data_IF_930303384495
#
_entry.id   IF_930303384495
#
_cell.length_a   1.000
_cell.length_b   1.000
_cell.length_c   1.000
_cell.angle_alpha   90.00
_cell.angle_beta   90.00
_cell.angle_gamma   90.00
#
_symmetry.space_group_name_H-M   'P 1'
#
loop_
_entity.id
_entity.type
_entity.pdbx_description
1 polymer ?
#
# COMPACT_ATOMS: atom_id res chain seq x y z
N UNK A 1 -13.77 4.67 -10.06
CA UNK A 1 -14.31 3.64 -10.61
C UNK A 1 -14.06 2.15 -9.80
N UNK A 2 -15.22 1.87 -10.67
CA UNK A 2 -15.47 0.39 -10.07
C UNK A 2 -14.19 -1.14 -11.07
N UNK A 3 -13.72 -0.44 -12.58
CA UNK A 3 -13.18 -1.33 -12.89
C UNK A 3 -12.04 -0.47 -13.76
N UNK A 4 -11.31 -1.27 -14.53
CA UNK A 4 -10.47 -0.15 -15.47
C UNK A 4 -10.98 0.30 -16.15
N UNK A 5 -12.29 0.15 -17.28
CA UNK A 5 -12.55 0.59 -18.12
C UNK A 5 -12.69 2.03 -18.18
N UNK A 6 -13.37 1.80 -16.68
CA UNK A 6 -14.08 3.09 -16.54
C UNK A 6 -12.84 4.07 -15.76
N UNK A 7 -12.00 3.30 -15.26
CA UNK A 7 -10.44 4.40 -14.87
C UNK A 7 -10.10 4.64 -16.11
N UNK A 8 -10.21 3.65 -17.24
CA UNK A 8 -9.35 4.76 -18.70
C UNK A 8 -10.01 5.55 -19.39
N UNK A 9 -10.90 5.38 -18.75
CA UNK A 9 -12.11 6.85 -19.25
C UNK A 9 -12.12 7.99 -18.64
N UNK A 10 -11.83 7.64 -17.32
CA UNK A 10 -11.82 8.85 -16.42
C UNK A 10 -10.07 9.66 -16.97
N UNK A 11 -9.33 8.83 -17.14
CA UNK A 11 -7.93 9.20 -17.62
C UNK A 11 -8.03 9.70 -18.71
N UNK A 12 -8.46 9.68 -19.72
CA UNK A 12 -9.01 9.88 -21.41
C UNK A 12 -9.25 11.37 -20.98
N UNK A 13 -10.77 11.62 -20.30
CA UNK A 13 -11.37 12.61 -20.01
C UNK A 13 -10.57 13.69 -19.30
N UNK A 14 -9.53 13.52 -17.92
CA UNK A 14 -9.01 14.24 -17.63
C UNK A 14 -7.66 14.75 -18.28
N UNK A 15 -7.28 14.23 -18.91
CA UNK A 15 -5.94 14.78 -19.89
C UNK A 15 -6.18 15.53 -21.24
N UNK A 16 -7.40 15.10 -22.30
CA UNK A 16 -8.35 15.71 -23.14
C UNK A 16 -8.69 17.24 -22.19
N UNK A 17 -9.20 17.15 -21.47
CA UNK A 17 -9.25 18.19 -20.28
C UNK A 17 -8.85 18.89 -19.45
N UNK A 18 -7.56 18.54 -19.44
CA UNK A 18 -5.78 19.45 -18.52
C UNK A 18 -6.49 19.68 -17.27
N UNK A 19 -7.44 18.58 -16.92
CA UNK A 19 -7.67 18.27 -15.17
C UNK A 19 -7.33 17.93 -14.31
N UNK A 20 -6.76 18.05 -13.24
CA UNK A 20 -5.79 17.51 -12.14
C UNK A 20 -6.71 16.41 -11.95
N UNK A 21 -6.48 14.97 -11.59
CA UNK A 21 -6.59 13.89 -11.00
C UNK A 21 -6.08 13.04 -10.42
N UNK A 22 -6.57 13.19 -8.98
CA UNK A 22 -5.64 12.41 -7.86
C UNK A 22 -6.74 11.45 -7.37
N UNK A 23 -6.13 10.21 -6.60
CA UNK A 23 -6.93 9.12 -5.84
C UNK A 23 -6.39 9.33 -4.46
N UNK A 24 -7.08 9.23 -3.62
CA UNK A 24 -7.26 8.94 -1.96
C UNK A 24 -6.74 8.36 -1.45
N UNK A 25 -5.38 7.72 -2.30
CA UNK A 25 -4.74 6.40 -1.08
C UNK A 25 -4.57 7.46 0.10
N UNK A 26 -4.42 7.88 0.85
CA UNK A 26 -4.51 8.36 2.65
C UNK A 26 -3.25 8.14 2.85
N UNK A 27 -2.63 7.04 3.19
CA UNK A 27 -1.68 6.38 3.31
C UNK A 27 -0.09 6.42 2.89
N UNK A 28 -0.43 7.39 1.52
CA UNK A 28 0.90 8.00 0.94
C UNK A 28 1.01 9.20 1.33
N UNK A 29 0.26 9.67 2.04
CA UNK A 29 0.55 10.82 2.76
C UNK A 29 0.70 10.87 4.61
N UNK A 30 0.86 9.71 5.24
CA UNK A 30 1.07 9.16 6.36
C UNK A 30 2.06 9.76 6.83
N UNK A 31 2.80 10.31 7.85
CA UNK A 31 3.73 11.11 8.13
C UNK A 31 5.30 9.65 8.31
N UNK A 32 4.59 8.24 9.38
CA UNK A 32 5.67 7.48 9.31
C UNK A 32 6.09 6.75 8.04
N UNK A 33 4.89 6.35 7.36
CA UNK A 33 5.52 5.94 6.15
C UNK A 33 6.24 7.04 5.18
N UNK A 34 6.14 7.93 5.48
CA UNK A 34 7.17 9.26 4.21
C UNK A 34 8.22 9.27 4.93
N UNK A 35 8.29 9.43 5.94
CA UNK A 35 9.50 9.70 7.08
C UNK A 35 10.31 7.91 7.06
N UNK A 36 9.61 6.74 6.47
CA UNK A 36 10.63 5.65 6.50
C UNK A 36 10.97 5.18 4.82
N UNK A 37 10.36 5.97 3.92
CA UNK A 37 10.48 5.67 3.01
C UNK A 37 11.65 5.97 2.04
N UNK A 38 12.41 7.38 2.69
CA UNK A 38 13.64 7.51 2.26
C UNK A 38 15.05 5.76 3.00
N UNK A 39 14.60 5.18 3.99
CA UNK A 39 15.21 4.36 4.33
C UNK A 39 15.34 2.64 3.78
N UNK A 40 14.19 2.80 2.75
CA UNK A 40 14.27 1.97 2.43
C UNK A 40 14.89 1.54 1.03
N UNK A 41 15.97 0.35 0.55
CA UNK A 41 16.69 0.43 0.19
C UNK A 41 16.51 -1.51 -1.16
N UNK A 42 15.88 -1.81 -2.15
CA UNK A 42 15.86 -3.22 -2.52
C UNK A 42 15.31 -4.09 -1.76
N UNK A 43 14.28 -3.99 -0.98
CA UNK A 43 13.89 -4.49 -0.14
C UNK A 43 13.21 -6.17 -0.91
N UNK A 44 13.61 -7.11 0.15
CA UNK A 44 13.76 -8.73 -0.12
C UNK A 44 12.20 -9.27 -0.29
N UNK A 45 11.86 -8.84 1.37
CA UNK A 45 10.59 -9.31 1.43
C UNK A 45 9.72 -7.68 2.10
N UNK A 46 8.12 -7.72 1.45
CA UNK A 46 7.46 -6.86 2.30
C UNK A 46 6.38 -7.83 3.02
N UNK A 47 6.25 -7.11 4.49
CA UNK A 47 5.03 -7.93 5.06
C UNK A 47 3.90 -6.91 5.17
N UNK A 48 2.71 -6.88 4.53
CA UNK A 48 1.20 -6.17 5.39
C UNK A 48 0.41 -6.92 5.95
N UNK A 49 0.08 -6.31 7.11
CA UNK A 49 -1.36 -6.56 7.94
C UNK A 49 -2.27 -5.07 7.30
N UNK A 50 -3.36 -5.03 7.29
CA UNK A 50 -4.56 -4.65 7.10
C UNK A 50 -5.69 -5.05 7.65
N UNK A 51 -5.89 -4.80 8.85
CA UNK A 51 -6.58 -5.77 9.46
C UNK A 51 -7.80 -5.07 10.11
N UNK A 52 -9.07 -4.87 10.39
CA UNK A 52 -9.45 -3.77 11.11
C UNK A 52 -10.98 -4.83 11.23
N UNK A 53 -11.69 -4.46 12.34
CA UNK A 53 -13.51 -5.16 12.85
C UNK A 53 -14.57 -4.84 12.05
N UNK A 54 -15.25 -5.46 12.31
CA UNK A 54 -16.26 -5.39 11.09
C UNK A 54 -17.17 -4.13 11.25
N UNK A 55 -17.65 -3.86 9.75
CA UNK A 55 -18.14 -2.06 10.06
C UNK A 55 -19.84 -2.82 9.13
N UNK A 56 -20.98 -1.95 9.16
CA UNK A 56 -21.64 -2.07 8.58
C UNK A 56 -21.48 -1.54 7.09
N UNK A 57 -20.20 -0.86 6.91
CA UNK A 57 -20.13 0.07 5.52
C UNK A 57 -19.11 -1.01 4.40
N UNK A 58 -19.38 -0.73 3.39
CA UNK A 58 -18.90 -1.84 1.93
C UNK A 58 -18.73 -3.20 2.09
N UNK A 59 -19.77 -3.35 2.25
CA UNK A 59 -20.58 -4.81 2.63
C UNK A 59 -20.62 -5.54 1.16
N UNK A 60 -20.38 -4.58 0.15
CA UNK A 60 -20.93 -4.68 -1.56
C UNK A 60 -19.61 -4.60 -2.32
N UNK A 61 -18.93 -4.29 -1.39
CA UNK A 61 -17.30 -4.61 -2.56
C UNK A 61 -16.48 -5.25 -1.38
N UNK A 62 -15.69 -6.41 -2.20
CA UNK A 62 -14.75 -7.17 -1.82
C UNK A 62 -13.38 -6.32 -0.86
N UNK A 63 -12.89 -6.69 -0.15
CA UNK A 63 -12.19 -6.31 0.71
C UNK A 63 -10.87 -6.05 0.17
N UNK A 64 -10.16 -6.88 -0.80
CA UNK A 64 -8.92 -6.73 -2.09
C UNK A 64 -9.38 -4.53 -2.26
N UNK A 65 -10.57 -4.27 -3.06
CA UNK A 65 -10.51 -3.00 -3.78
C UNK A 65 -11.37 -1.93 -2.51
N UNK A 66 -11.84 -2.67 -1.48
CA UNK A 66 -11.89 -1.56 -0.11
C UNK A 66 -10.91 -1.27 0.83
N UNK A 67 -9.94 -1.99 1.04
CA UNK A 67 -9.15 -2.39 2.00
C UNK A 67 -7.39 -2.78 1.52
N UNK A 68 -7.50 -3.86 0.65
CA UNK A 68 -5.82 -3.94 0.23
C UNK A 68 -5.67 -3.28 -0.83
N UNK A 69 -6.36 -2.38 -1.60
CA UNK A 69 -6.16 -1.28 -2.90
C UNK A 69 -4.83 0.01 -2.21
N UNK A 70 -5.23 0.31 -1.09
CA UNK A 70 -4.27 1.21 -0.68
C UNK A 70 -2.98 0.19 -0.40
N UNK A 71 -2.58 -0.41 0.21
CA UNK A 71 -1.47 -1.18 0.45
C UNK A 71 -0.59 -1.28 -0.93
N UNK A 72 -1.35 -1.60 -2.05
CA UNK A 72 -0.75 -2.17 -3.29
C UNK A 72 -0.63 -0.74 -3.81
N UNK A 73 -1.29 -0.05 -4.04
CA UNK A 73 -0.64 1.37 -4.14
C UNK A 73 0.61 2.13 -3.19
N UNK A 74 0.79 1.88 -2.32
CA UNK A 74 2.25 2.27 -1.50
C UNK A 74 3.17 1.28 -2.10
N UNK A 75 2.89 -0.42 -2.11
CA UNK A 75 4.28 -1.41 -2.81
C UNK A 75 4.09 -1.02 -4.18
N UNK A 76 3.49 -0.46 -5.23
CA UNK A 76 3.94 -0.55 -6.29
C UNK A 76 4.51 0.91 -6.27
N UNK A 77 4.21 1.77 -5.76
CA UNK A 77 5.39 3.16 -5.62
C UNK A 77 6.80 2.66 -4.90
N UNK A 78 6.79 2.06 -4.10
CA UNK A 78 8.00 1.88 -3.54
C UNK A 78 8.92 0.72 -3.97
N UNK A 79 8.54 -0.18 -4.87
CA UNK A 79 9.30 -0.88 -5.72
C UNK A 79 9.20 -0.48 -7.53
N UNK A 80 8.17 0.43 -7.61
CA UNK A 80 8.47 0.43 -9.39
C UNK A 80 8.64 -0.87 -10.11
N UNK A 81 8.21 -2.29 -9.90
CA UNK A 81 8.54 -2.95 -10.82
C UNK A 81 7.50 -3.74 -11.18
N UNK A 82 7.49 -3.97 -12.61
CA UNK A 82 6.37 -5.28 -12.84
C UNK A 82 6.30 -6.64 -11.83
N UNK A 83 4.72 -7.23 -11.81
CA UNK A 83 4.37 -7.82 -11.10
C UNK A 83 5.01 -9.48 -12.23
N UNK A 84 5.63 -10.48 -11.43
CA UNK A 84 5.75 -11.94 -12.17
C UNK A 84 4.57 -12.58 -12.17
N UNK A 85 4.29 -12.85 -10.58
CA UNK A 85 3.03 -14.01 -10.57
C UNK A 85 2.65 -13.49 -9.12
N UNK A 86 1.25 -13.97 -8.64
CA UNK A 86 0.30 -13.67 -7.82
C UNK A 86 -0.66 -15.40 -7.58
N UNK A 87 -0.23 -15.48 -6.03
CA UNK A 87 -0.97 -16.20 -5.33
C UNK A 87 -1.84 -15.52 -4.40
N UNK A 88 -3.03 -15.99 -4.41
CA UNK A 88 -4.10 -15.28 -3.89
C UNK A 88 -5.04 -16.12 -3.33
N UNK A 89 -5.49 -16.16 -1.73
CA UNK A 89 -7.08 -16.66 -1.70
C UNK A 89 -7.64 -15.52 -0.74
N UNK A 90 -9.25 -15.89 -0.96
CA UNK A 90 -10.11 -15.10 -0.18
C UNK A 90 -11.09 -15.66 0.05
N UNK A 91 -11.54 -15.44 0.98
CA UNK A 91 -13.26 -15.91 1.56
C UNK A 91 -14.05 -15.21 2.47
N UNK A 92 -15.46 -14.87 1.83
CA UNK A 92 -16.73 -14.64 2.48
C UNK A 92 -17.03 -15.14 3.53
N UNK A 93 -17.48 -14.45 4.49
CA UNK A 93 -17.28 -14.88 5.74
C UNK A 93 -18.65 -14.53 6.43
N UNK A 94 -19.08 -12.82 6.53
CA UNK A 94 -20.27 -12.02 7.25
C UNK A 94 -20.64 -11.42 5.78
N UNK A 95 -20.43 -11.39 4.31
CA UNK A 95 -21.08 -11.08 3.29
C UNK A 95 -21.15 -12.08 1.97
N UNK A 96 -21.43 -12.33 1.32
CA UNK A 96 -22.07 -12.44 -0.37
C UNK A 96 -20.23 -12.33 -0.86
N UNK A 97 -19.25 -11.15 -0.01
CA UNK A 97 -18.46 -10.98 -1.08
C UNK A 97 -16.97 -11.50 -0.16
N UNK A 98 -15.97 -11.03 -0.36
CA UNK A 98 -14.47 -11.80 0.31
C UNK A 98 -14.33 -10.50 1.72
N UNK A 99 -14.54 -11.18 2.34
CA UNK A 99 -14.10 -10.21 3.77
C UNK A 99 -12.38 -10.53 4.61
N UNK A 100 -11.91 -11.81 3.84
CA UNK A 100 -10.38 -11.82 4.33
C UNK A 100 -9.89 -12.23 2.59
N UNK A 101 -8.53 -11.46 2.83
CA UNK A 101 -7.74 -11.82 1.02
C UNK A 101 -6.49 -11.80 2.33
N UNK A 102 -5.51 -13.10 1.33
CA UNK A 102 -4.37 -13.00 1.37
C UNK A 102 -3.55 -13.21 0.00
N UNK A 103 -2.68 -12.23 -0.05
CA UNK A 103 -1.97 -12.48 -1.65
C UNK A 103 -0.45 -12.52 -1.53
N UNK A 104 0.70 -13.16 -2.07
CA UNK A 104 1.65 -13.41 -2.22
C UNK A 104 1.82 -12.66 -3.49
N UNK A 105 2.71 -12.14 -3.98
CA UNK A 105 2.93 -11.48 -5.28
C UNK A 105 4.48 -11.30 -5.17
N UNK A 106 5.30 -11.52 -6.24
CA UNK A 106 6.14 -11.90 -6.65
C UNK A 106 6.73 -10.44 -7.71
N UNK A 107 7.88 -9.71 -8.05
CA UNK A 107 7.89 -8.48 -8.34
C UNK A 107 9.48 -9.50 -9.42
N UNK A 108 9.67 -8.84 -10.08
CA UNK A 108 10.65 -8.81 -11.31
C UNK A 108 12.34 -7.95 -10.37
N UNK A 109 11.77 -7.16 -9.69
CA UNK A 109 12.93 -6.83 -8.76
C UNK A 109 13.46 -8.09 -7.56
N UNK A 110 12.84 -8.96 -7.75
CA UNK A 110 13.32 -10.16 -6.79
C UNK A 110 12.58 -10.12 -5.75
N UNK A 111 11.73 -8.47 -5.51
CA UNK A 111 11.35 -8.90 -3.61
C UNK A 111 9.61 -9.89 -4.00
N UNK A 112 9.64 -10.23 -2.99
CA UNK A 112 8.37 -10.77 -2.21
C UNK A 112 7.52 -10.10 -1.46
N UNK A 113 6.17 -10.04 -1.47
CA UNK A 113 5.19 -9.15 -1.06
C UNK A 113 4.10 -10.04 -0.67
N UNK A 114 3.50 -10.41 0.64
CA UNK A 114 2.42 -11.19 1.66
C UNK A 114 2.20 -9.74 2.32
N UNK A 115 0.47 -9.98 1.46
CA UNK A 115 -0.68 -8.70 2.06
C UNK A 115 -1.64 -10.02 2.64
N UNK A 116 -1.75 -9.47 3.72
CA UNK A 116 -3.36 -9.81 4.65
C UNK A 116 -4.27 -8.34 4.87
N UNK A 117 -5.45 -8.69 4.36
CA UNK A 117 -6.06 -7.82 4.36
C UNK A 117 -7.80 -8.10 5.15
N UNK A 118 -8.15 -7.57 5.80
CA UNK A 118 -9.47 -8.24 6.49
C UNK A 118 -10.27 -7.04 7.28
N UNK A 119 -11.61 -7.19 7.14
CA UNK A 119 -12.70 -6.44 7.61
C UNK A 119 -13.50 -7.02 8.99
N UNK A 120 -12.60 -8.53 9.20
CA UNK A 120 -14.04 -9.53 10.24
C UNK A 120 -12.63 -9.59 11.42
N UNK A 121 -11.51 -8.63 11.47
CA UNK A 121 -10.51 -9.30 12.75
C UNK A 121 -10.40 -8.06 13.67
N UNK A 122 -10.83 -8.96 14.97
CA UNK A 122 -10.97 -8.24 16.66
C UNK A 122 -10.46 -7.19 16.37
N UNK A 123 -8.86 -7.30 16.51
CA UNK A 123 -7.98 -6.26 16.75
C UNK A 123 -7.79 -5.13 15.01
N UNK A 124 -7.80 -4.28 15.36
CA UNK A 124 -7.10 -3.01 14.28
C UNK A 124 -5.36 -2.88 13.99
N UNK A 125 -5.09 -3.48 12.84
CA UNK A 125 -3.83 -3.19 12.94
C UNK A 125 -3.63 -3.02 11.43
N UNK A 126 -2.66 -1.89 11.31
CA UNK A 126 -2.21 -0.89 10.00
C UNK A 126 -0.83 -1.00 9.88
N UNK A 127 -0.24 -2.16 9.52
CA UNK A 127 1.32 -2.35 9.51
C UNK A 127 1.67 -2.65 8.53
N UNK A 128 2.89 -2.01 7.93
CA UNK A 128 3.91 -2.48 6.60
C UNK A 128 5.48 -2.48 7.15
N UNK A 129 5.82 -3.49 6.47
CA UNK A 129 6.94 -4.31 7.34
C UNK A 129 8.18 -4.21 5.77
N UNK A 130 9.34 -3.92 5.76
CA UNK A 130 10.19 -3.88 5.52
C UNK A 130 12.01 -4.51 5.53
N UNK A 131 11.54 -5.91 4.67
CA UNK A 131 12.80 -6.79 5.12
C UNK A 131 14.05 -6.69 3.65
N UNK A 132 15.29 -6.03 4.00
CA UNK A 132 16.24 -5.40 3.15
C UNK A 132 17.33 -5.94 4.19
N UNK A 133 18.86 -5.98 2.85
CA UNK A 133 20.15 -6.77 3.53
C UNK A 133 20.57 -5.72 4.59
N UNK A 134 20.53 -6.67 5.54
CA UNK A 134 20.66 -6.04 6.91
C UNK A 134 20.35 -4.46 7.29
N UNK A 135 18.81 -4.78 7.36
CA UNK A 135 18.09 -3.47 7.48
C UNK A 135 16.73 -4.29 7.48
N UNK A 136 15.92 -3.68 8.56
CA UNK A 136 14.45 -3.99 8.85
C UNK A 136 13.67 -2.92 9.50
N UNK A 137 12.46 -2.38 8.82
CA UNK A 137 11.74 -1.73 8.79
C UNK A 137 10.20 -1.59 8.95
N UNK A 138 9.67 -0.80 10.02
CA UNK A 138 8.33 -1.24 10.56
C UNK A 138 7.90 0.60 10.65
N UNK A 139 6.85 0.32 9.37
CA UNK A 139 5.60 1.23 10.27
C UNK A 139 4.15 0.58 10.77
N UNK A 140 3.60 1.48 11.93
CA UNK A 140 2.48 1.27 12.33
C UNK A 140 1.97 2.62 11.66
N UNK A 141 0.98 2.73 11.02
CA UNK A 141 0.04 4.08 9.84
C UNK A 141 -0.61 4.36 11.16
N UNK A 142 -1.58 3.29 12.25
CA UNK A 142 -2.23 3.71 12.89
C UNK A 142 -1.61 4.45 14.14
N UNK A 143 -0.93 4.19 14.53
CA UNK A 143 0.14 5.02 15.72
C UNK A 143 0.99 6.05 15.00
N UNK A 144 0.99 6.15 13.93
CA UNK A 144 2.08 7.01 12.97
C UNK A 144 3.51 7.20 13.69
N UNK A 145 4.10 5.53 14.08
CA UNK A 145 5.01 5.21 14.41
C UNK A 145 5.83 4.58 13.48
N UNK A 146 7.38 4.73 13.21
CA UNK A 146 7.92 3.94 12.44
C UNK A 146 9.51 3.60 13.58
N UNK A 147 10.38 2.12 12.76
CA UNK A 147 11.04 1.85 13.32
C UNK A 147 12.09 1.16 12.32
N UNK A 148 13.17 1.42 13.09
CA UNK A 148 14.49 1.06 12.06
C UNK A 148 15.68 0.44 12.57
N UNK A 149 16.08 -1.28 12.12
CA UNK A 149 16.87 -1.97 12.81
C UNK A 149 17.87 -1.85 11.72
N UNK A 150 19.62 -2.31 12.24
CA UNK A 150 20.16 -2.15 11.35
C UNK A 150 21.34 -3.47 12.12
N UNK A 151 21.60 -4.18 11.02
CA UNK A 151 22.72 -5.30 11.34
C UNK A 151 24.22 -4.67 11.12
N UNK A 152 25.13 -3.62 12.06
CA UNK A 152 26.45 -3.22 12.15
C UNK A 152 27.51 -4.69 12.49
N UNK A 153 28.70 -4.57 11.50
CA UNK A 153 29.37 -5.20 11.61
C UNK A 153 30.58 -4.29 11.93
N UNK A 154 31.33 -5.14 13.13
CA UNK A 154 32.81 -4.19 13.21
C UNK A 154 34.18 -4.85 12.24
N UNK A 155 34.97 -4.23 12.54
CA UNK A 155 36.53 -4.39 11.87
C UNK A 155 36.91 -5.90 12.46
N UNK A 156 36.37 -6.26 13.41
CA UNK A 156 36.67 -7.39 13.68
C UNK A 156 35.83 -8.52 13.51
N UNK A 157 34.66 -8.08 12.50
CA UNK A 157 33.76 -8.88 12.36
C UNK A 157 32.39 -9.41 13.22
N UNK A 158 32.80 -8.92 14.28
CA UNK A 158 31.53 -8.87 15.57
C UNK A 158 30.05 -8.10 14.83
N UNK A 159 28.85 -8.95 14.84
CA UNK A 159 27.99 -8.19 14.17
C UNK A 159 26.95 -7.82 15.60
N UNK A 160 26.59 -6.86 15.59
CA UNK A 160 25.57 -6.03 17.05
C UNK A 160 24.55 -5.78 15.98
N UNK A 161 23.07 -5.87 16.75
CA UNK A 161 21.76 -5.14 16.07
C UNK A 161 21.68 -3.64 16.81
N UNK A 162 21.61 -2.79 16.04
CA UNK A 162 20.81 -1.30 16.71
C UNK A 162 19.97 -0.58 15.95
N UNK A 163 19.01 -0.06 16.44
CA UNK A 163 18.19 0.61 15.77
C UNK A 163 16.72 1.02 17.05
N UNK A 164 16.09 1.09 16.53
CA UNK A 164 14.72 1.65 17.10
C UNK A 164 13.77 2.36 17.03
N UNK A 165 12.70 3.65 17.55
CA UNK A 165 11.86 4.31 17.05
C UNK A 165 12.73 5.58 16.31
N UNK A 166 12.15 5.62 15.18
CA UNK A 166 12.77 7.04 13.80
C UNK A 166 11.43 7.88 14.45
N UNK A 167 12.15 9.45 14.80
CA UNK A 167 11.00 10.31 14.87
C UNK A 167 10.43 10.50 13.73
N UNK A 168 9.23 10.67 14.10
CA UNK A 168 8.13 10.87 12.85
C UNK A 168 7.88 12.53 12.90
N UNK A 169 8.19 13.33 12.61
CA UNK A 169 7.02 14.78 12.30
C UNK A 169 6.72 14.64 11.29
N UNK A 170 4.83 15.13 12.23
CA UNK A 170 4.06 14.44 11.14
C UNK A 170 2.94 15.78 11.41
N UNK A 171 1.36 14.93 10.90
CA UNK A 171 0.31 16.03 10.59
C UNK A 171 -0.49 14.99 10.85
N UNK A 172 -1.65 15.30 9.96
CA UNK A 172 -2.76 14.61 9.72
C UNK A 172 -2.42 14.09 8.59
N UNK A 173 -2.39 12.57 7.98
CA UNK A 173 -2.90 12.65 6.80
C UNK A 173 -3.28 13.15 5.62
N UNK A 174 -4.95 13.01 6.01
CA UNK A 174 -5.61 13.50 5.00
C UNK A 174 -5.77 14.84 4.47
N UNK A 175 -5.05 15.63 5.52
CA UNK A 175 -4.66 17.14 5.45
C UNK A 175 -3.52 17.21 4.60
N UNK A 176 -2.68 16.58 5.10
CA UNK A 176 -1.40 16.98 3.87
C UNK A 176 -1.75 16.15 2.18
N UNK A 177 -2.79 15.27 1.98
CA UNK A 177 -3.20 14.90 0.75
C UNK A 177 -4.18 15.87 0.00
N UNK A 178 -4.97 16.51 0.72
CA UNK A 178 -6.07 17.38 0.33
C UNK A 178 -4.80 18.73 0.13
N UNK A 179 -3.86 19.03 0.97
CA UNK A 179 -2.85 20.01 0.48
C UNK A 179 -2.23 19.63 -0.38
N UNK A 180 -1.70 18.86 -0.61
CA UNK A 180 -1.34 18.36 -2.00
C UNK A 180 -2.11 18.33 -3.41
N UNK A 181 -3.17 17.97 -3.00
CA UNK A 181 -4.03 18.26 -4.16
C UNK A 181 -3.73 19.95 -5.05
N UNK A 182 -4.38 20.86 -3.39
CA UNK A 182 -4.77 21.83 -4.01
C UNK A 182 -3.62 22.79 -4.75
N UNK A 183 -2.16 22.21 -4.00
CA UNK A 183 -0.93 22.91 -4.83
C UNK A 183 -0.71 22.54 -5.87
N UNK A 184 -1.06 20.60 -6.20
CA UNK A 184 -1.16 20.37 -7.67
C UNK A 184 -1.97 21.07 -8.98
N UNK A 185 -3.22 21.37 -8.26
CA UNK A 185 -4.17 22.42 -9.08
C UNK A 185 -3.17 23.45 -8.95
N UNK A 186 -2.91 24.33 -8.39
CA UNK A 186 -2.24 25.48 -8.15
C UNK A 186 -1.67 25.81 -9.20
N UNK A 187 -0.62 25.04 -9.09
CA UNK A 187 1.33 24.76 -9.12
C UNK A 187 0.79 24.15 -11.26
N UNK A 188 -0.22 23.74 -11.63
CA UNK A 188 -0.51 22.86 -12.55
C UNK A 188 1.08 21.48 -12.54
N UNK A 189 0.89 21.13 -11.64
CA UNK A 189 2.06 20.20 -11.56
C UNK A 189 1.45 18.83 -11.70
N UNK A 190 1.66 17.94 -11.44
CA UNK A 190 1.03 16.05 -11.19
C UNK A 190 0.82 15.66 -9.29
N UNK A 191 -0.29 15.85 -9.48
CA UNK A 191 -0.64 15.29 -7.64
C UNK A 191 0.91 14.25 -7.55
N UNK A 192 0.55 13.97 -6.25
CA UNK A 192 1.78 12.84 -5.69
C UNK A 192 1.36 11.12 -5.53
N UNK A 193 -0.25 11.22 -5.78
CA UNK A 193 -1.14 10.41 -6.22
C UNK A 193 -2.29 10.41 -7.44
N UNK A 194 -1.81 10.65 -8.49
CA UNK A 194 -2.31 10.66 -9.77
C UNK A 194 -3.27 9.33 -10.18
N UNK A 195 -3.92 10.02 -11.64
CA UNK A 195 -5.36 8.69 -11.36
C UNK A 195 -4.65 7.68 -12.29
N UNK A 196 -3.49 7.73 -12.74
CA UNK A 196 -2.45 6.94 -13.10
C UNK A 196 -1.88 6.01 -12.16
N UNK A 197 -1.61 6.34 -11.02
CA UNK A 197 -0.91 5.31 -10.17
C UNK A 197 -2.39 4.49 -9.45
N UNK A 198 -3.84 5.41 -9.20
CA UNK A 198 -5.01 4.71 -8.50
C UNK A 198 -5.16 3.52 -9.81
N UNK A 199 -5.50 4.18 -11.38
CA UNK A 199 -5.30 2.98 -12.14
C UNK A 199 -4.75 1.45 -11.68
N UNK A 200 -3.05 1.88 -11.79
CA UNK A 200 -2.37 0.61 -11.47
C UNK A 200 -2.31 -0.23 -10.32
N UNK A 201 -2.51 0.65 -9.02
CA UNK A 201 -3.13 -0.05 -7.89
C UNK A 201 -4.60 -0.56 -8.25
N UNK A 202 -5.56 -0.19 -9.30
CA UNK A 202 -6.95 -1.08 -9.47
C UNK A 202 -6.84 -2.48 -10.44
N UNK A 203 -5.53 -2.23 -11.19
CA UNK A 203 -5.00 -3.61 -12.17
C UNK A 203 -4.72 -4.40 -11.54
N UNK A 204 -3.61 -3.95 -10.22
CA UNK A 204 -3.26 -5.08 -9.67
C UNK A 204 -4.34 -5.81 -8.85
N UNK A 205 -5.45 -4.98 -7.94
CA UNK A 205 -6.09 -5.38 -7.10
C UNK A 205 -7.40 -6.22 -8.02
N UNK A 206 -7.78 -6.30 -9.57
CA UNK A 206 -8.56 -7.01 -10.43
C UNK A 206 -7.38 -8.16 -10.49
N UNK A 207 -6.42 -8.25 -10.87
CA UNK A 207 -5.42 -9.79 -10.86
C UNK A 207 -5.71 -9.97 -9.50
N UNK A 208 -5.53 -10.05 -8.63
CA UNK A 208 -5.47 -10.68 -7.26
C UNK A 208 -6.95 -11.41 -6.83
N UNK A 209 -7.84 -10.37 -7.39
CA UNK A 209 -9.34 -11.01 -7.25
C UNK A 209 -9.68 -12.10 -8.12
N UNK A 210 -8.96 -12.04 -9.55
CA UNK A 210 -9.33 -12.75 -10.12
C UNK A 210 -8.57 -14.37 -9.85
N UNK A 211 -7.43 -14.12 -9.39
CA UNK A 211 -7.02 -15.40 -9.00
C UNK A 211 -7.59 -15.72 -7.62
N UNK A 212 -8.16 -15.30 -7.10
CA UNK A 212 -9.40 -15.86 -5.60
C UNK A 212 -9.95 -16.73 -6.07
N UNK A 213 -10.93 -16.05 -7.30
CA UNK A 213 -12.22 -16.83 -8.27
C UNK A 213 -11.50 -18.17 -8.80
N UNK A 214 -10.37 -17.94 -9.64
CA UNK A 214 -9.66 -19.33 -10.03
C UNK A 214 -9.51 -20.58 -9.22
N UNK A 215 -9.72 -20.29 -7.61
CA UNK A 215 -9.54 -21.50 -7.08
C UNK A 215 -10.92 -21.94 -5.86
N UNK A 216 -11.77 -21.40 -6.72
CA UNK A 216 -12.93 -21.46 -5.96
C UNK A 216 -14.31 -22.10 -6.94
#
# INVERSE_FOLDING_TARGET
ASNLAEADEMLAVAEHSGTCLAVGHTERFNPALTTTLPLVDKPRFIEVHRLGAHTSRSLDIDVVFDVMIHDLDVILNVLNSDVVSIEAVGVPILSDRIDIANARIRFESGCVVNLTASRISRERVRKIRFFQSGSYLSVDYVKQQAEHWRLLVDEEGESTIEGGPIEVTGGEPLERELADFVLAVRDKRKPAVSGAEGRRALALAEQITTRITDYV
#
